data_IF_360527983253
#
_entry.id   IF_360527983253
#
_cell.length_a   1.000
_cell.length_b   1.000
_cell.length_c   1.000
_cell.angle_alpha   90.00
_cell.angle_beta   90.00
_cell.angle_gamma   90.00
#
_symmetry.space_group_name_H-M   'P 1'
#
loop_
_entity.id
_entity.type
_entity.pdbx_description
1 polymer ?
#
# COMPACT_ATOMS: atom_id res chain seq x y z
N UNK A 1 -20.06 12.12 -9.23
CA UNK A 1 -20.31 10.74 -8.73
C UNK A 1 -19.28 10.00 -9.53
N UNK A 2 -18.56 9.53 -8.66
CA UNK A 2 -17.16 8.46 -9.01
C UNK A 2 -17.56 6.93 -8.90
N UNK A 3 -17.48 6.24 -10.16
CA UNK A 3 -17.53 4.52 -9.77
C UNK A 3 -15.59 4.62 -9.99
N UNK A 4 -15.72 3.64 -8.37
CA UNK A 4 -14.20 3.31 -8.62
C UNK A 4 -14.18 1.67 -8.45
N UNK A 5 -13.50 0.79 -9.28
CA UNK A 5 -13.03 -0.74 -8.59
C UNK A 5 -11.67 -0.44 -8.61
N UNK A 6 -11.43 -1.18 -7.57
CA UNK A 6 -10.43 -1.31 -6.95
C UNK A 6 -9.42 -2.83 -7.38
N UNK A 7 -8.05 -2.91 -8.15
CA UNK A 7 -7.87 -3.92 -8.36
C UNK A 7 -6.25 -4.37 -7.15
N UNK A 8 -6.79 -5.25 -6.53
CA UNK A 8 -5.24 -5.32 -5.39
C UNK A 8 -4.31 -6.77 -6.36
N UNK A 9 -3.53 -6.31 -6.59
CA UNK A 9 -2.87 -7.45 -7.41
C UNK A 9 -1.94 -8.28 -5.70
N UNK A 10 -2.28 -9.42 -5.52
CA UNK A 10 -2.05 -10.30 -4.52
C UNK A 10 -1.48 -11.70 -4.91
N UNK A 11 -1.04 -12.05 -5.94
CA UNK A 11 -0.62 -13.35 -6.89
C UNK A 11 0.25 -13.72 -6.95
N UNK A 12 1.44 -12.93 -6.25
CA UNK A 12 3.13 -12.92 -6.29
C UNK A 12 3.25 -14.06 -5.34
N UNK A 13 4.09 -14.96 -5.80
CA UNK A 13 4.69 -16.30 -4.64
C UNK A 13 5.53 -15.83 -3.92
N UNK A 14 6.20 -14.89 -4.47
CA UNK A 14 6.96 -14.58 -2.67
C UNK A 14 7.97 -15.12 -2.12
N UNK A 15 8.59 -16.05 -3.39
CA UNK A 15 9.67 -17.21 -3.04
C UNK A 15 10.85 -16.61 -2.35
N UNK A 16 11.45 -14.85 -2.21
CA UNK A 16 12.56 -14.24 -1.51
C UNK A 16 12.28 -14.43 0.14
N UNK A 17 10.68 -14.81 0.01
CA UNK A 17 10.64 -14.42 1.51
C UNK A 17 10.61 -15.85 2.38
N UNK A 18 11.30 -16.86 1.93
CA UNK A 18 11.76 -18.01 2.21
C UNK A 18 10.73 -18.82 3.61
N UNK A 19 8.78 -18.75 2.42
CA UNK A 19 8.25 -19.12 3.77
C UNK A 19 6.88 -19.74 3.40
N UNK A 20 6.36 -20.40 4.41
CA UNK A 20 4.79 -21.36 3.96
C UNK A 20 4.02 -20.29 3.93
N UNK A 21 3.92 -19.31 4.42
CA UNK A 21 3.04 -18.36 4.84
C UNK A 21 2.88 -17.39 3.24
N UNK A 22 1.93 -17.18 2.48
CA UNK A 22 1.90 -16.50 1.41
C UNK A 22 2.55 -14.76 1.67
N UNK A 23 3.25 -14.59 0.61
CA UNK A 23 3.46 -13.24 0.97
C UNK A 23 2.85 -12.11 1.64
N UNK A 24 1.40 -11.63 1.15
CA UNK A 24 0.77 -10.89 0.99
C UNK A 24 -0.07 -11.26 2.43
N UNK A 25 0.36 -12.35 3.27
CA UNK A 25 -0.37 -12.57 4.88
C UNK A 25 0.39 -12.32 5.92
N UNK A 26 2.20 -12.05 5.37
CA UNK A 26 2.98 -11.04 6.54
C UNK A 26 2.84 -10.50 7.58
N UNK A 27 2.36 -10.14 8.59
CA UNK A 27 2.22 -9.10 9.33
C UNK A 27 3.03 -7.99 9.35
N UNK A 28 2.30 -6.65 9.30
CA UNK A 28 2.58 -5.21 9.74
C UNK A 28 2.21 -4.93 11.40
N UNK A 29 2.84 -4.86 11.75
CA UNK A 29 2.04 -4.49 13.44
C UNK A 29 0.85 -5.31 13.32
N UNK A 30 1.26 -6.34 13.57
CA UNK A 30 -0.36 -7.88 13.71
C UNK A 30 -0.98 -7.86 12.72
N UNK A 31 -1.29 -6.97 11.82
CA UNK A 31 -1.81 -6.87 10.37
C UNK A 31 -1.54 -7.18 9.39
N UNK A 32 -2.25 -8.11 8.83
CA UNK A 32 -1.42 -8.93 7.07
C UNK A 32 -1.21 -7.66 6.11
N UNK A 33 -0.38 -7.83 5.32
CA UNK A 33 0.08 -6.76 5.33
C UNK A 33 -1.38 -5.98 3.29
N UNK A 34 -1.70 -7.40 3.18
CA UNK A 34 -2.89 -7.54 2.60
C UNK A 34 -4.22 -6.69 3.12
N UNK A 35 -4.20 -6.81 4.25
CA UNK A 35 -5.11 -6.13 5.40
C UNK A 35 -4.95 -4.33 5.10
N UNK A 36 -3.75 -3.89 5.00
CA UNK A 36 -3.45 -2.91 5.15
C UNK A 36 -4.24 -2.37 3.97
N UNK A 37 -3.69 -2.67 2.85
CA UNK A 37 -3.96 -2.34 1.32
C UNK A 37 -5.49 -2.17 1.67
N UNK A 38 -5.95 -3.11 1.86
CA UNK A 38 -7.82 -2.95 1.82
C UNK A 38 -8.08 -2.17 2.89
N UNK A 39 -8.06 -1.84 3.92
CA UNK A 39 -8.06 -0.71 4.66
C UNK A 39 -8.12 0.34 4.06
N UNK A 40 -7.02 0.63 3.68
CA UNK A 40 -6.48 2.06 2.85
C UNK A 40 -7.41 2.10 1.62
N UNK A 41 -7.52 1.34 0.68
CA UNK A 41 -8.95 1.02 -0.39
C UNK A 41 -10.34 1.48 0.60
N UNK A 42 -10.69 0.87 1.10
CA UNK A 42 -11.99 1.07 1.93
C UNK A 42 -12.12 2.49 2.28
N UNK A 43 -11.21 3.13 3.04
CA UNK A 43 -11.23 4.40 3.26
C UNK A 43 -11.87 5.13 2.63
N UNK A 44 -11.54 5.07 1.18
CA UNK A 44 -11.89 5.95 0.26
C UNK A 44 -13.46 6.21 0.04
N UNK A 45 -14.17 5.24 0.59
CA UNK A 45 -15.75 5.38 0.81
C UNK A 45 -16.23 6.24 1.95
N UNK A 46 -15.50 6.93 2.54
CA UNK A 46 -15.46 7.76 4.14
C UNK A 46 -15.95 8.55 4.19
N UNK A 47 -16.85 10.02 4.69
CA UNK A 47 -16.84 10.75 4.61
C UNK A 47 -15.96 11.42 4.94
N UNK A 48 -14.94 11.06 5.39
CA UNK A 48 -13.79 11.78 5.61
C UNK A 48 -12.87 12.29 4.25
N UNK A 49 -13.14 10.88 3.39
CA UNK A 49 -12.62 11.50 1.61
C UNK A 49 -13.83 12.78 1.13
N UNK A 50 -12.53 12.96 0.42
CA UNK A 50 -12.93 14.27 -0.32
C UNK A 50 -13.59 14.35 -1.39
N UNK A 51 -13.44 12.71 -1.75
CA UNK A 51 -14.17 12.52 -3.07
C UNK A 51 -15.99 12.02 -2.90
N UNK A 52 -16.80 11.97 -4.11
CA UNK A 52 -17.57 11.64 -4.21
C UNK A 52 -17.97 10.82 -4.59
N UNK A 53 -17.48 9.52 -3.87
CA UNK A 53 -18.01 7.95 -4.50
C UNK A 53 -19.34 7.53 -4.24
N UNK A 54 -19.81 7.12 -5.48
CA UNK A 54 -21.03 6.35 -5.49
C UNK A 54 -21.05 4.93 -5.40
N UNK A 55 -20.07 4.40 -5.86
CA UNK A 55 -19.68 2.94 -6.13
C UNK A 55 -18.59 2.33 -5.62
N UNK A 56 -18.51 1.79 -4.84
CA UNK A 56 -17.01 1.45 -4.88
C UNK A 56 -16.77 -0.12 -4.59
N UNK A 57 -16.02 -1.15 -5.17
CA UNK A 57 -15.71 -2.28 -5.35
C UNK A 57 -14.10 -3.20 -5.53
N UNK A 58 -14.02 -3.74 -4.41
CA UNK A 58 -12.58 -4.26 -4.84
C UNK A 58 -12.38 -5.84 -5.33
N UNK A 59 -11.32 -5.96 -6.31
CA UNK A 59 -11.30 -7.43 -7.02
C UNK A 59 -9.67 -7.52 -6.51
N UNK A 60 -9.66 -8.45 -6.04
CA UNK A 60 -8.53 -9.16 -4.97
C UNK A 60 -7.79 -10.38 -6.12
N UNK A 61 -6.91 -10.26 -6.88
CA UNK A 61 -6.04 -10.73 -8.23
C UNK A 61 -5.34 -11.81 -7.64
N UNK A 62 -5.71 -13.17 -7.12
CA UNK A 62 -5.09 -14.18 -6.44
C UNK A 62 -4.35 -15.07 -7.21
N UNK A 63 -3.53 -15.78 -6.33
CA UNK A 63 -2.19 -17.14 -7.65
C UNK A 63 -2.53 -18.52 -6.11
N UNK A 64 -1.45 -19.04 -6.43
CA UNK A 64 -1.42 -20.59 -5.78
C UNK A 64 -1.73 -20.80 -5.01
N UNK A 65 -1.94 -19.46 -3.97
CA UNK A 65 -2.05 -19.76 -2.21
C UNK A 65 -3.73 -19.10 -1.98
N UNK A 66 -4.05 -19.28 -3.24
CA UNK A 66 -5.80 -18.36 -2.73
C UNK A 66 -6.57 -18.47 -1.47
N UNK A 67 -6.74 -20.00 -1.54
CA UNK A 67 -7.69 -20.65 -0.34
C UNK A 67 -6.78 -19.76 1.25
N UNK A 68 -5.97 -19.89 1.55
CA UNK A 68 -5.10 -19.22 2.56
C UNK A 68 -5.63 -17.94 2.36
N UNK A 69 -5.48 -17.23 1.01
CA UNK A 69 -5.67 -15.59 1.34
C UNK A 69 -7.04 -15.44 1.62
N UNK A 70 -7.86 -15.92 1.11
CA UNK A 70 -9.43 -15.90 1.19
C UNK A 70 -9.59 -15.97 2.69
N UNK A 71 -8.78 -17.20 3.26
CA UNK A 71 -9.87 -17.79 4.60
C UNK A 71 -8.82 -17.00 5.38
N UNK A 72 -7.96 -16.25 5.39
CA UNK A 72 -7.24 -14.78 6.40
C UNK A 72 -8.00 -13.39 6.05
N UNK A 73 -8.51 -13.37 4.96
CA UNK A 73 -9.41 -11.80 4.40
C UNK A 73 -10.91 -12.16 5.00
N UNK A 74 -10.96 -13.64 4.69
CA UNK A 74 -13.25 -13.70 5.23
C UNK A 74 -13.17 -14.20 7.02
N UNK A 75 -12.41 -14.00 7.63
CA UNK A 75 -12.41 -14.08 8.86
C UNK A 75 -12.57 -15.67 9.37
N UNK A 76 -12.42 -16.65 8.74
CA UNK A 76 -12.93 -18.13 8.38
C UNK A 76 -11.37 -18.80 9.24
N UNK A 77 -10.63 -18.68 9.55
CA UNK A 77 -9.04 -19.26 10.11
C UNK A 77 -8.65 -18.35 11.05
N UNK A 78 -8.73 -18.62 12.20
CA UNK A 78 -8.40 -18.33 13.51
C UNK A 78 -6.56 -17.78 13.42
N UNK A 79 -5.73 -17.40 12.90
CA UNK A 79 -4.52 -17.15 12.85
C UNK A 79 -3.86 -15.77 13.62
N UNK A 80 -5.33 -15.03 13.37
CA UNK A 80 -5.05 -13.48 13.79
C UNK A 80 -6.19 -12.96 14.16
N UNK A 81 -6.47 -12.15 15.48
CA UNK A 81 -7.82 -11.17 16.02
C UNK A 81 -8.26 -10.41 15.02
N UNK A 82 -9.91 -11.12 14.62
CA UNK A 82 -10.17 -10.50 13.28
C UNK A 82 -10.97 -8.79 12.89
N UNK A 83 -10.92 -8.24 14.19
CA UNK A 83 -11.48 -6.87 14.07
C UNK A 83 -11.35 -5.89 13.05
N UNK A 84 -10.20 -6.26 12.42
CA UNK A 84 -9.61 -5.37 11.52
C UNK A 84 -10.56 -5.50 9.92
N UNK A 85 -11.81 -6.60 9.92
CA UNK A 85 -12.53 -7.11 9.04
C UNK A 85 -13.51 -5.96 8.48
N UNK A 86 -13.87 -5.31 9.71
CA UNK A 86 -14.75 -4.38 9.91
C UNK A 86 -14.43 -3.06 8.73
N UNK A 87 -13.44 -2.87 8.80
CA UNK A 87 -12.77 -1.58 7.86
C UNK A 87 -13.62 -1.90 6.31
N UNK A 88 -13.93 -3.10 5.76
CA UNK A 88 -14.65 -2.74 4.53
C UNK A 88 -15.72 -4.17 4.53
N UNK A 89 -16.37 -4.36 5.43
CA UNK A 89 -17.71 -5.08 5.70
C UNK A 89 -18.73 -4.69 4.21
N UNK A 90 -19.24 -3.58 4.18
CA UNK A 90 -19.49 -3.03 3.42
C UNK A 90 -19.67 -2.68 2.08
N UNK A 91 -17.80 -3.44 1.60
CA UNK A 91 -17.57 -3.30 0.52
C UNK A 91 -17.47 -4.45 -0.10
N UNK A 92 -18.04 -4.74 -1.61
CA UNK A 92 -17.98 -5.69 -2.45
C UNK A 92 -16.26 -6.56 -2.67
N UNK A 93 -15.87 -7.52 -1.81
CA UNK A 93 -14.91 -8.22 -2.28
C UNK A 93 -15.33 -9.28 -3.55
N UNK A 94 -14.87 -9.11 -4.81
CA UNK A 94 -14.70 -9.87 -5.79
C UNK A 94 -13.09 -10.80 -5.75
N UNK A 95 -13.38 -12.07 -5.51
CA UNK A 95 -11.60 -12.97 -5.58
C UNK A 95 -11.94 -13.20 -7.22
N UNK A 96 -10.57 -12.90 -7.86
CA UNK A 96 -10.14 -12.92 -9.03
C UNK A 96 -8.98 -14.17 -9.42
N UNK A 97 -8.81 -15.69 -10.04
CA UNK A 97 -7.87 -16.01 -10.04
C UNK A 97 -7.34 -15.78 -11.05
N UNK A 98 -5.83 -15.90 -10.72
CA UNK A 98 -4.73 -15.90 -11.94
C UNK A 98 -4.15 -17.01 -11.99
N UNK A 99 -4.58 -17.99 -12.99
CA UNK A 99 -3.88 -19.60 -13.27
C UNK A 99 -2.78 -19.36 -13.16
N UNK A 100 -2.00 -18.42 -13.87
CA UNK A 100 -1.08 -18.46 -14.97
C UNK A 100 -0.07 -17.17 -14.45
N UNK A 101 0.83 -17.25 -13.89
CA UNK A 101 2.06 -16.09 -13.30
C UNK A 101 2.24 -15.24 -14.39
N UNK A 102 1.75 -14.62 -15.72
CA UNK A 102 2.14 -14.28 -16.85
C UNK A 102 2.62 -12.67 -17.26
N UNK A 103 2.77 -11.93 -15.96
CA UNK A 103 3.16 -10.83 -15.68
C UNK A 103 1.73 -10.08 -15.24
N UNK A 104 2.16 -8.24 -14.42
CA UNK A 104 1.39 -7.58 -14.03
C UNK A 104 0.05 -7.19 -14.89
N UNK A 105 0.25 -7.19 -16.25
CA UNK A 105 -0.70 -7.06 -17.19
C UNK A 105 -1.42 -8.27 -17.10
N UNK A 106 -1.02 -9.09 -17.40
CA UNK A 106 -2.17 -10.31 -17.01
C UNK A 106 -2.76 -10.28 -16.15
N UNK A 107 -2.38 -10.23 -14.81
CA UNK A 107 -2.86 -10.27 -13.56
C UNK A 107 -3.97 -9.17 -13.51
N UNK A 108 -4.19 -8.15 -14.28
CA UNK A 108 -4.89 -6.76 -13.76
C UNK A 108 -6.01 -7.44 -15.18
N UNK A 109 -5.80 -7.93 -16.31
CA UNK A 109 -6.14 -8.46 -17.08
C UNK A 109 -7.54 -9.37 -17.10
N UNK A 110 -7.43 -10.59 -15.77
CA UNK A 110 -8.16 -11.38 -15.12
C UNK A 110 -9.49 -10.48 -14.42
N UNK A 111 -9.65 -9.55 -13.69
CA UNK A 111 -10.01 -8.66 -13.07
C UNK A 111 -10.85 -7.92 -14.46
N UNK A 112 -10.92 -7.58 -15.47
CA UNK A 112 -11.26 -6.27 -16.15
C UNK A 112 -12.50 -6.46 -16.71
N UNK A 113 -12.79 -8.08 -17.11
CA UNK A 113 -14.37 -8.77 -17.59
C UNK A 113 -15.45 -8.24 -16.27
N UNK A 114 -14.90 -7.90 -14.98
CA UNK A 114 -16.07 -7.80 -13.96
C UNK A 114 -16.01 -6.45 -13.91
N UNK A 115 -15.53 -5.58 -14.61
CA UNK A 115 -15.65 -3.79 -14.39
C UNK A 115 -15.95 -3.86 -15.19
N UNK A 116 -17.01 -2.44 -15.45
CA UNK A 116 -17.48 -1.66 -16.32
C UNK A 116 -16.94 -0.70 -17.06
N UNK A 117 -17.20 -0.15 -17.96
CA UNK A 117 -16.09 0.50 -18.92
C UNK A 117 -16.49 2.05 -18.34
N UNK A 118 -17.49 2.65 -17.83
CA UNK A 118 -17.49 3.70 -16.96
C UNK A 118 -17.22 3.76 -15.94
N UNK A 119 -16.11 2.88 -15.21
CA UNK A 119 -15.67 3.22 -13.92
C UNK A 119 -14.27 3.64 -14.48
N UNK A 120 -13.69 3.95 -13.09
CA UNK A 120 -12.46 4.50 -13.13
C UNK A 120 -11.92 2.78 -12.15
N UNK A 121 -10.71 2.97 -13.11
CA UNK A 121 -9.56 1.60 -11.66
C UNK A 121 -8.46 2.07 -10.98
N UNK A 122 -8.48 1.85 -9.94
CA UNK A 122 -7.49 1.85 -8.91
C UNK A 122 -6.54 0.61 -8.78
N UNK A 123 -5.53 0.43 -9.33
CA UNK A 123 -4.44 -0.85 -8.86
C UNK A 123 -3.65 -0.80 -7.90
N UNK A 124 -4.18 -1.81 -7.25
CA UNK A 124 -2.92 -1.87 -5.82
C UNK A 124 -1.82 -2.77 -5.77
N UNK A 125 -1.00 -2.70 -5.12
CA UNK A 125 -0.32 -4.01 -5.00
C UNK A 125 -0.05 -4.54 -3.24
N UNK A 126 -1.02 -5.45 -3.24
CA UNK A 126 -0.95 -6.55 -1.68
C UNK A 126 0.30 -6.06 -0.81
N UNK A 127 1.77 -6.61 -1.37
CA UNK A 127 2.68 -5.84 -0.89
C UNK A 127 3.45 -4.27 -0.40
N UNK A 128 2.60 -3.50 -1.05
CA UNK A 128 2.72 -1.93 -0.19
C UNK A 128 1.84 -1.63 0.61
N UNK A 129 2.10 -2.37 2.09
CA UNK A 129 1.35 -1.76 3.11
C UNK A 129 1.10 -1.08 3.88
N UNK A 130 2.23 0.24 3.33
CA UNK A 130 1.99 1.32 4.35
C UNK A 130 1.69 2.57 3.18
N UNK A 131 0.39 2.39 1.70
CA UNK A 131 -0.14 3.26 1.46
C UNK A 131 -1.00 3.88 2.24
N UNK A 132 -1.61 5.37 2.09
CA UNK A 132 -2.06 5.99 3.02
C UNK A 132 -3.58 6.04 2.18
N UNK A 133 -4.89 6.23 2.36
CA UNK A 133 -5.89 6.76 2.14
C UNK A 133 -5.64 8.00 1.54
N UNK A 134 -5.03 9.09 2.04
CA UNK A 134 -5.05 10.68 1.42
C UNK A 134 -3.80 10.70 0.38
N UNK A 135 -2.99 9.99 -0.01
CA UNK A 135 -1.78 9.73 -1.02
C UNK A 135 -3.05 9.19 -2.01
N UNK A 136 -3.78 7.90 -1.88
CA UNK A 136 -4.90 7.56 -3.25
C UNK A 136 -6.16 8.43 -3.34
N UNK A 137 -6.11 9.46 -2.26
CA UNK A 137 -6.95 10.38 -2.74
C UNK A 137 -6.75 11.30 -3.59
N UNK A 138 -5.41 11.75 -3.37
CA UNK A 138 -5.06 12.94 -4.41
C UNK A 138 -4.17 12.06 -5.58
N UNK A 139 -3.90 10.84 -5.76
CA UNK A 139 -3.88 10.37 -7.00
C UNK A 139 -4.94 10.57 -7.59
N UNK A 140 -6.25 9.98 -7.68
CA UNK A 140 -7.53 9.78 -7.83
C UNK A 140 -7.78 11.49 -8.39
N UNK A 141 -7.75 12.52 -7.94
CA UNK A 141 -7.84 13.90 -8.22
C UNK A 141 -6.74 14.35 -9.00
N UNK A 142 -5.53 13.75 -8.99
CA UNK A 142 -4.73 14.23 -9.82
C UNK A 142 -4.83 13.43 -11.45
N UNK A 143 -5.17 12.50 -11.37
CA UNK A 143 -6.19 11.69 -12.55
C UNK A 143 -6.41 12.62 -13.81
N UNK A 144 -5.86 12.73 -14.67
CA UNK A 144 -6.36 13.59 -15.92
C UNK A 144 -7.44 12.41 -16.60
N UNK A 145 -8.28 12.91 -17.88
CA UNK A 145 -9.00 12.05 -18.28
C UNK A 145 -8.31 10.55 -19.25
N UNK A 146 -6.77 10.19 -19.36
CA UNK A 146 -6.12 9.14 -19.27
C UNK A 146 -5.48 8.22 -18.36
N UNK A 147 -6.01 9.27 -16.69
CA UNK A 147 -5.42 8.70 -15.70
C UNK A 147 -4.31 9.05 -15.11
N UNK A 148 -3.69 8.89 -13.97
CA UNK A 148 -2.81 8.86 -13.24
C UNK A 148 -1.64 7.58 -12.59
N UNK A 149 -0.48 7.87 -12.46
CA UNK A 149 0.12 7.10 -11.77
C UNK A 149 1.18 7.53 -10.78
N UNK A 150 1.26 6.48 -9.26
CA UNK A 150 2.12 6.65 -8.74
C UNK A 150 3.57 6.90 -9.14
N UNK A 151 4.58 8.12 -8.76
CA UNK A 151 5.58 7.52 -8.59
C UNK A 151 6.53 8.37 -7.46
N UNK A 152 7.56 7.65 -7.35
CA UNK A 152 8.77 8.29 -6.04
C UNK A 152 10.39 8.85 -6.39
N UNK A 153 10.82 9.27 -6.27
CA UNK A 153 12.78 9.20 -5.77
C UNK A 153 13.12 8.79 -4.97
N UNK A 154 13.63 7.90 -5.19
CA UNK A 154 14.59 6.98 -4.91
C UNK A 154 16.27 7.10 -4.88
N UNK A 155 16.85 7.68 -3.97
CA UNK A 155 18.35 7.65 -4.26
C UNK A 155 19.21 5.95 -4.33
N UNK A 156 19.14 4.81 -4.28
CA UNK A 156 19.03 3.72 -4.84
C UNK A 156 17.39 3.29 -5.77
N UNK A 157 17.33 3.61 -6.62
CA UNK A 157 16.01 3.26 -7.85
C UNK A 157 16.58 1.22 -8.41
N UNK A 158 17.51 0.79 -7.80
CA UNK A 158 17.41 -0.88 -7.87
C UNK A 158 16.25 -1.44 -7.78
N UNK A 159 16.23 -2.36 -8.95
CA UNK A 159 15.07 -3.30 -8.63
C UNK A 159 13.69 -2.69 -9.31
N UNK A 160 13.32 -1.30 -9.29
CA UNK A 160 12.14 -0.39 -9.47
C UNK A 160 12.03 0.06 -11.47
N UNK A 161 11.14 -0.21 -11.64
CA UNK A 161 10.88 0.49 -13.45
C UNK A 161 11.08 2.16 -13.24
N UNK A 162 11.72 2.77 -14.43
CA UNK A 162 12.11 3.68 -14.29
C UNK A 162 10.96 4.41 -15.10
N UNK A 163 10.40 5.90 -14.58
CA UNK A 163 9.58 6.59 -15.44
C UNK A 163 10.70 7.38 -16.79
N UNK A 164 9.69 7.84 -17.57
CA UNK A 164 10.59 8.56 -18.88
C UNK A 164 9.49 9.50 -18.83
N UNK A 165 9.91 10.14 -19.13
CA UNK A 165 9.50 11.91 -19.46
C UNK A 165 9.61 12.45 -20.75
N UNK A 166 8.68 13.29 -21.07
CA UNK A 166 9.15 14.29 -22.20
C UNK A 166 10.39 15.03 -21.85
N UNK A 167 11.39 16.01 -22.84
CA UNK A 167 12.79 16.65 -22.65
C UNK A 167 13.63 16.17 -22.82
N UNK A 168 13.90 15.14 -22.73
CA UNK A 168 14.97 13.97 -22.73
C UNK A 168 15.92 13.55 -21.62
N UNK A 169 16.80 12.65 -21.61
CA UNK A 169 17.73 12.18 -21.10
C UNK A 169 18.73 12.90 -20.37
N UNK A 170 19.15 14.51 -21.25
CA UNK A 170 20.09 14.43 -21.05
C UNK A 170 20.14 15.73 -19.70
N UNK A 171 18.67 16.20 -18.81
CA UNK A 171 18.72 17.14 -18.16
C UNK A 171 18.40 16.07 -16.50
N UNK A 172 19.49 15.47 -16.03
CA UNK A 172 19.23 15.08 -15.03
C UNK A 172 19.05 15.77 -14.14
N UNK A 173 18.83 16.91 -13.85
CA UNK A 173 18.77 17.85 -13.04
C UNK A 173 17.64 17.24 -11.66
N UNK A 174 18.61 17.13 -10.22
CA UNK A 174 18.15 16.59 -9.19
C UNK A 174 17.03 17.03 -8.63
N UNK A 175 16.13 18.25 -8.86
CA UNK A 175 15.15 18.46 -8.96
C UNK A 175 13.76 18.48 -9.40
N UNK A 176 12.83 16.47 -8.98
CA UNK A 176 12.13 16.54 -9.08
C UNK A 176 10.78 17.70 -8.88
N UNK A 177 11.07 18.94 -9.60
CA UNK A 177 10.08 20.13 -8.95
C UNK A 177 9.22 20.49 -10.43
N UNK A 178 9.82 19.69 -11.72
CA UNK A 178 9.20 19.57 -12.99
C UNK A 178 7.62 18.62 -12.98
N UNK A 179 6.77 19.15 -12.42
CA UNK A 179 5.18 18.24 -12.37
C UNK A 179 4.88 18.66 -13.33
N UNK A 180 5.18 19.31 -14.56
CA UNK A 180 4.63 19.64 -15.93
C UNK A 180 5.04 18.95 -16.90
N UNK A 181 6.11 17.83 -16.84
CA UNK A 181 6.76 16.77 -18.06
C UNK A 181 5.81 15.92 -18.06
N UNK A 182 5.50 15.57 -19.35
CA UNK A 182 4.38 14.39 -19.22
C UNK A 182 5.05 12.70 -19.33
N UNK A 183 4.50 12.26 -18.77
CA UNK A 183 4.92 10.57 -18.51
C UNK A 183 4.80 9.89 -20.11
N UNK A 184 5.97 9.46 -20.67
CA UNK A 184 5.97 8.99 -21.80
C UNK A 184 6.34 7.62 -21.99
N UNK A 185 6.54 6.97 -20.87
CA UNK A 185 6.67 5.39 -20.71
C UNK A 185 7.42 4.94 -19.09
N UNK A 186 7.47 3.72 -18.75
CA UNK A 186 7.92 3.36 -17.70
C UNK A 186 8.57 2.20 -18.60
N UNK A 187 9.92 2.07 -18.12
CA UNK A 187 11.07 0.66 -18.42
C UNK A 187 11.34 0.09 -17.49
N UNK A 188 11.18 -1.05 -17.42
CA UNK A 188 11.71 -2.20 -16.01
C UNK A 188 13.12 -2.07 -16.10
N UNK A 189 13.25 -2.49 -14.77
CA UNK A 189 14.85 -2.46 -14.27
C UNK A 189 15.85 -3.21 -15.60
N UNK A 190 15.28 -4.36 -15.82
CA UNK A 190 16.11 -5.67 -16.91
C UNK A 190 16.11 -5.30 -18.19
N UNK A 191 15.38 -4.46 -18.39
CA UNK A 191 15.19 -3.97 -20.15
C UNK A 191 15.58 -2.46 -19.90
N UNK A 192 15.68 -1.93 -18.70
CA UNK A 192 16.53 -0.60 -18.86
C UNK A 192 18.22 -0.70 -19.33
N UNK A 193 18.13 0.78 -20.65
CA UNK A 193 19.40 1.33 -20.57
C UNK A 193 20.57 1.66 -19.25
N UNK A 194 21.54 1.44 -20.01
CA UNK A 194 22.66 2.19 -18.24
C UNK A 194 22.42 3.53 -18.09
N UNK A 195 22.22 4.55 -19.49
CA UNK A 195 21.57 5.60 -18.80
C UNK A 195 20.61 6.00 -17.86
N UNK A 196 19.38 5.22 -18.50
CA UNK A 196 17.94 4.91 -18.01
C UNK A 196 17.85 4.40 -16.33
N UNK A 197 18.43 3.38 -16.23
CA UNK A 197 19.10 2.70 -14.57
C UNK A 197 19.76 4.12 -13.75
N UNK A 198 20.13 4.98 -14.30
CA UNK A 198 20.57 6.25 -13.71
C UNK A 198 19.47 6.96 -13.39
N UNK A 199 18.46 6.95 -13.89
CA UNK A 199 16.91 7.77 -13.53
C UNK A 199 16.56 7.20 -11.88
N UNK A 200 15.98 8.03 -10.83
CA UNK A 200 15.74 8.34 -9.55
C UNK A 200 14.47 8.31 -9.54
N UNK A 201 13.28 8.68 -10.50
CA UNK A 201 11.84 8.30 -10.40
C UNK A 201 11.69 7.30 -10.81
N UNK A 202 11.12 6.49 -9.64
CA UNK A 202 10.37 5.08 -10.34
C UNK A 202 8.93 5.00 -10.11
N UNK A 203 8.77 3.72 -10.93
CA UNK A 203 7.06 3.62 -10.76
C UNK A 203 6.78 2.68 -9.21
N UNK A 204 6.05 3.26 -8.59
CA UNK A 204 5.27 2.70 -7.44
C UNK A 204 4.04 0.90 -7.77
N UNK A 205 3.81 1.17 -8.98
CA UNK A 205 3.17 0.05 -9.28
C UNK A 205 1.55 0.59 -9.27
N UNK A 206 1.65 1.67 -8.63
CA UNK A 206 -0.11 2.35 -7.83
C UNK A 206 -0.57 3.15 -9.05
N UNK A 207 -1.84 3.21 -9.88
CA UNK A 207 -1.94 3.78 -10.67
C UNK A 207 -3.68 3.47 -10.37
N UNK A 208 -4.01 5.02 -11.26
CA UNK A 208 -5.57 5.48 -11.49
C UNK A 208 -5.93 5.72 -12.72
N UNK A 209 -6.54 4.13 -13.47
CA UNK A 209 -6.73 4.88 -15.17
C UNK A 209 -8.05 4.18 -14.86
N UNK A 210 -8.71 4.75 -16.63
CA UNK A 210 -10.33 4.46 -16.67
C UNK A 210 -10.28 3.14 -17.31
N UNK A 211 -11.37 2.27 -17.07
CA UNK A 211 -11.68 1.09 -17.14
C UNK A 211 -11.70 0.64 -18.77
N UNK A 212 -12.38 1.95 -20.02
CA UNK A 212 -12.17 1.28 -21.31
C UNK A 212 -10.57 1.44 -21.56
N UNK A 213 -10.27 2.81 -21.15
CA UNK A 213 -8.42 2.67 -22.08
C UNK A 213 -7.81 1.76 -21.39
N UNK A 214 -8.00 1.45 -20.31
CA UNK A 214 -7.46 0.20 -19.85
C UNK A 214 -7.35 -1.32 -20.26
N UNK A 215 -8.70 -1.63 -20.53
CA UNK A 215 -9.02 -2.85 -21.22
C UNK A 215 -8.41 -2.87 -22.82
N UNK A 216 -8.53 -1.97 -23.58
CA UNK A 216 -8.13 -1.31 -25.17
C UNK A 216 -6.37 -1.58 -24.70
N UNK A 217 -6.10 -0.80 -23.69
CA UNK A 217 -4.30 -0.99 -23.55
C UNK A 217 -4.05 -2.30 -23.44
N UNK A 218 -4.68 -2.87 -22.31
CA UNK A 218 -4.33 -4.32 -22.06
C UNK A 218 -4.26 -6.14 -22.84
N UNK A 219 -5.48 -5.70 -24.12
CA UNK A 219 -5.53 -6.38 -25.35
C UNK A 219 -4.61 -5.94 -26.23
N UNK A 220 -3.40 -5.15 -26.45
CA UNK A 220 -2.47 -4.79 -27.29
C UNK A 220 -0.98 -5.37 -26.71
N UNK A 221 -1.10 -5.92 -25.07
CA UNK A 221 0.09 -6.25 -24.58
C UNK A 221 0.93 -7.27 -25.06
N UNK A 222 2.23 -7.09 -25.25
CA UNK A 222 2.79 -8.29 -25.81
C UNK A 222 3.84 -8.73 -24.88
N UNK A 223 4.60 -9.95 -25.29
CA UNK A 223 5.73 -10.06 -24.42
C UNK A 223 7.25 -10.26 -24.84
N UNK A 224 7.09 -9.19 -25.18
CA UNK A 224 8.26 -9.19 -26.07
C UNK A 224 9.89 -8.10 -25.51
N UNK A 225 9.48 -8.60 -23.96
CA UNK A 225 10.84 -8.31 -22.80
C UNK A 225 11.73 -9.60 -22.50
N UNK A 226 12.66 -8.61 -21.58
CA UNK A 226 13.55 -9.61 -20.51
C UNK A 226 12.99 -11.18 -20.18
N UNK A 227 11.46 -10.88 -19.83
CA UNK A 227 11.61 -11.19 -18.66
C UNK A 227 10.06 -12.11 -19.41
N UNK A 228 9.60 -12.20 -20.36
CA UNK A 228 8.75 -12.85 -21.16
C UNK A 228 7.43 -12.54 -20.67
N UNK A 229 6.70 -11.43 -19.93
CA UNK A 229 5.50 -10.84 -19.51
C UNK A 229 4.97 -10.09 -19.99
N UNK A 230 3.71 -9.88 -19.43
CA UNK A 230 2.96 -8.78 -20.00
C UNK A 230 3.30 -7.87 -19.25
N UNK A 231 3.61 -6.72 -18.75
CA UNK A 231 4.28 -5.42 -18.71
C UNK A 231 2.59 -4.64 -17.91
N UNK A 232 1.93 -4.71 -17.11
CA UNK A 232 1.33 -3.30 -16.78
C UNK A 232 1.44 -2.19 -16.87
N UNK A 233 2.78 -1.49 -16.75
CA UNK A 233 3.81 -0.72 -17.43
C UNK A 233 3.89 -0.32 -18.89
N UNK A 234 3.72 -0.89 -19.09
CA UNK A 234 3.72 -0.67 -21.23
C UNK A 234 2.25 0.04 -21.91
N UNK A 235 1.48 0.21 -20.87
CA UNK A 235 0.38 0.55 -20.89
C UNK A 235 0.10 2.03 -21.00
N UNK A 236 1.16 2.51 -20.14
CA UNK A 236 2.13 3.99 -19.87
C UNK A 236 2.20 4.77 -21.08
N UNK A 237 3.27 3.89 -22.06
CA UNK A 237 3.88 4.34 -23.71
C UNK A 237 2.65 3.97 -24.21
N UNK A 238 1.55 2.93 -24.54
CA UNK A 238 0.63 3.02 -25.28
C UNK A 238 -0.24 3.95 -25.41
N UNK A 239 -0.54 4.98 -23.90
CA UNK A 239 -1.63 5.55 -23.65
C UNK A 239 -0.60 7.49 -24.28
N UNK A 240 0.61 7.24 -24.05
CA UNK A 240 1.40 8.19 -24.39
C UNK A 240 1.30 8.19 -26.28
N UNK A 241 1.53 7.25 -26.96
CA UNK A 241 1.82 7.02 -28.34
C UNK A 241 -0.05 7.65 -28.76
N UNK A 242 -1.17 7.29 -28.06
CA UNK A 242 -2.11 7.87 -28.63
C UNK A 242 -2.46 9.42 -27.88
N UNK A 243 -1.53 9.83 -27.88
CA UNK A 243 -1.74 11.45 -27.09
C UNK A 243 -2.28 11.48 -26.12
N UNK A 244 -2.45 10.37 -24.98
CA UNK A 244 -2.97 10.17 -23.95
C UNK A 244 -2.49 10.21 -23.02
N UNK A 245 -1.46 10.78 -22.66
CA UNK A 245 -0.05 11.20 -21.61
C UNK A 245 -0.97 11.02 -20.32
N UNK A 246 -0.36 9.96 -19.30
CA UNK A 246 -0.93 10.28 -17.48
C UNK A 246 -0.20 11.12 -17.11
N UNK A 247 -0.51 11.54 -16.07
CA UNK A 247 -0.28 12.47 -14.62
C UNK A 247 0.49 11.36 -14.23
N UNK A 248 1.74 11.85 -12.98
CA UNK A 248 2.33 11.22 -12.03
C UNK A 248 2.20 12.38 -10.80
N UNK A 249 1.99 11.85 -10.26
CA UNK A 249 1.76 12.37 -8.31
C UNK A 249 3.05 11.52 -8.35
N UNK A 250 3.96 12.63 -7.35
CA UNK A 250 5.51 11.79 -7.06
C UNK A 250 5.12 11.98 -5.21
N UNK A 251 5.12 11.01 -4.76
CA UNK A 251 5.30 10.92 -3.03
C UNK A 251 6.46 11.14 -2.77
N UNK A 252 6.41 12.17 -1.50
CA UNK A 252 7.59 12.73 -0.25
C UNK A 252 7.87 12.10 0.42
N UNK A 253 7.42 10.39 1.04
CA UNK A 253 7.84 9.85 1.55
C UNK A 253 8.12 8.42 0.87
N UNK A 254 9.38 7.71 0.65
CA UNK A 254 9.56 6.61 0.11
C UNK A 254 8.91 5.21 0.91
N UNK A 255 8.81 5.05 2.04
CA UNK A 255 8.35 4.17 3.10
C UNK A 255 7.12 4.20 2.52
N UNK A 256 6.29 4.89 1.85
CA UNK A 256 4.63 4.55 1.87
C UNK A 256 4.29 3.73 0.74
N UNK A 257 5.51 3.79 -0.07
CA UNK A 257 5.39 2.84 -1.45
C UNK A 257 6.00 1.63 -2.08
N UNK A 258 6.79 1.55 -0.11
CA UNK A 258 8.04 0.79 -0.54
C UNK A 258 7.37 -0.88 -0.01
N UNK A 259 7.52 -1.59 -1.18
CA UNK A 259 7.48 -3.27 -1.96
C UNK A 259 8.03 -4.04 -0.67
N UNK A 260 7.41 -4.91 -0.37
CA UNK A 260 7.78 -5.61 0.29
C UNK A 260 8.26 -7.19 -0.40
N UNK A 261 9.41 -7.84 -0.40
CA UNK A 261 9.57 -8.79 -1.52
C UNK A 261 10.29 -9.68 -0.46
N UNK A 262 11.16 -9.72 0.77
CA UNK A 262 12.14 -10.12 1.68
C UNK A 262 12.02 -9.65 3.07
N UNK A 263 12.43 -10.75 4.34
CA UNK A 263 12.62 -10.50 5.24
C UNK A 263 13.32 -8.76 6.21
N UNK A 264 13.59 -8.61 4.96
CA UNK A 264 14.57 -7.36 5.19
C UNK A 264 13.46 -5.95 5.12
N UNK A 265 12.92 -5.85 3.99
CA UNK A 265 11.97 -4.93 3.26
C UNK A 265 10.68 -5.28 4.78
N UNK A 266 10.47 -6.45 4.77
CA UNK A 266 9.12 -6.55 5.70
C UNK A 266 9.90 -5.71 7.38
N UNK A 267 10.76 -5.92 7.84
CA UNK A 267 11.37 -4.95 8.85
C UNK A 267 11.71 -3.85 8.93
N UNK A 268 11.88 -3.32 7.89
CA UNK A 268 12.37 -1.72 7.36
C UNK A 268 10.58 -1.11 7.34
N UNK A 269 9.50 -1.73 6.79
CA UNK A 269 8.02 -1.67 6.70
C UNK A 269 7.57 -1.28 8.02
N UNK A 270 7.82 -2.72 9.03
CA UNK A 270 7.16 -2.62 10.30
C UNK A 270 7.78 -1.25 11.27
N UNK A 271 8.84 -0.72 11.55
CA UNK A 271 9.48 0.35 12.07
C UNK A 271 9.16 1.47 11.37
N UNK A 272 8.99 1.59 10.02
CA UNK A 272 8.00 3.12 9.49
C UNK A 272 6.83 2.87 9.89
N UNK A 273 6.37 1.49 9.78
CA UNK A 273 4.36 1.90 10.10
C UNK A 273 4.97 2.55 12.20
N UNK A 274 5.41 1.42 12.62
CA UNK A 274 5.74 2.10 14.47
C UNK A 274 5.85 3.29 14.40
N UNK A 275 7.18 3.98 13.55
CA UNK A 275 7.66 5.26 13.77
C UNK A 275 6.15 6.09 13.30
N UNK A 276 5.23 5.81 12.20
CA UNK A 276 4.43 6.81 12.00
C UNK A 276 2.98 6.93 12.90
N UNK A 277 2.83 5.53 13.42
CA UNK A 277 2.06 5.31 14.89
C UNK A 277 2.32 6.32 15.98
N UNK A 278 3.44 6.04 16.33
CA UNK A 278 4.54 6.63 17.28
C UNK A 278 4.21 8.34 17.30
N UNK A 279 4.64 8.32 16.10
CA UNK A 279 4.49 10.39 15.98
C UNK A 279 2.82 11.09 15.97
N UNK A 280 2.08 9.77 15.73
CA UNK A 280 0.41 10.39 15.72
C UNK A 280 0.02 10.51 17.48
N UNK A 281 0.57 9.37 18.27
CA UNK A 281 -0.22 9.33 19.33
C UNK A 281 1.03 10.08 20.15
N UNK A 282 2.04 10.73 19.73
CA UNK A 282 2.35 12.01 20.25
C UNK A 282 2.27 13.22 19.86
N UNK A 283 1.95 13.64 18.81
CA UNK A 283 1.53 14.88 18.43
C UNK A 283 -0.06 15.12 18.38
N UNK A 284 -0.55 14.16 18.40
CA UNK A 284 -2.49 14.58 18.49
C UNK A 284 -2.83 13.98 19.47
N UNK A 285 -2.56 13.20 20.35
CA UNK A 285 -3.16 12.60 21.31
C UNK A 285 -2.09 13.29 22.78
N UNK A 286 -1.31 13.26 22.45
CA UNK A 286 -0.02 14.21 23.41
C UNK A 286 0.48 13.26 24.58
N UNK A 287 0.87 11.73 23.70
CA UNK A 287 1.43 10.67 24.77
C UNK A 287 2.93 11.14 24.45
N UNK A 288 3.36 10.90 25.60
CA UNK A 288 4.73 11.05 25.90
C UNK A 288 5.56 9.55 25.94
N UNK A 289 6.44 9.56 24.89
CA UNK A 289 6.93 8.08 24.64
C UNK A 289 8.41 8.70 25.03
N UNK A 290 9.37 7.72 25.99
CA UNK A 290 10.49 7.96 26.42
C UNK A 290 11.54 7.69 25.35
N UNK A 291 11.16 6.68 24.02
CA UNK A 291 11.83 6.23 23.00
C UNK A 291 10.85 5.60 22.31
N UNK A 292 10.02 6.56 20.91
CA UNK A 292 9.51 6.14 20.12
C UNK A 292 9.84 4.97 19.30
N UNK A 293 11.52 4.84 18.93
CA UNK A 293 11.75 3.70 18.49
C UNK A 293 11.85 2.40 19.41
N UNK A 294 11.26 2.36 20.43
CA UNK A 294 11.42 1.27 20.95
C UNK A 294 10.00 1.37 21.98
N UNK A 295 8.81 1.29 21.03
CA UNK A 295 7.84 1.69 21.37
C UNK A 295 6.89 0.74 20.12
N UNK A 296 5.89 -0.34 20.65
CA UNK A 296 5.43 -1.35 19.43
C UNK A 296 3.78 -0.98 19.47
N UNK A 297 2.91 -0.50 18.60
CA UNK A 297 1.59 -0.57 18.81
C UNK A 297 0.97 -1.53 17.93
N UNK A 298 0.27 -2.57 17.81
CA UNK A 298 -0.16 -4.03 17.41
C UNK A 298 -1.79 -3.31 17.57
N UNK A 299 -2.30 -2.81 17.28
CA UNK A 299 -3.62 -2.63 17.23
C UNK A 299 -4.75 -1.30 17.47
N UNK A 300 -4.85 -0.90 18.56
CA UNK A 300 -5.69 0.93 18.52
C UNK A 300 -5.17 0.97 20.19
N UNK A 301 -4.94 2.34 20.09
CA UNK A 301 -3.94 3.06 21.28
C UNK A 301 -4.99 4.33 21.33
N UNK A 302 -5.89 4.50 22.60
CA UNK A 302 -6.52 5.99 22.96
C UNK A 302 -5.81 6.28 24.58
N UNK A 303 -5.30 7.50 24.82
CA UNK A 303 -4.75 7.84 25.36
C UNK A 303 -5.45 9.12 26.14
N UNK A 304 -5.18 9.50 27.34
CA UNK A 304 -6.31 10.19 28.19
C UNK A 304 -5.22 11.28 28.17
N UNK A 305 -5.23 12.65 29.06
CA UNK A 305 -4.15 13.53 29.55
C UNK A 305 -2.84 13.01 30.16
N UNK A 306 -1.45 13.72 29.66
CA UNK A 306 -0.52 13.26 30.41
C UNK A 306 0.12 11.78 30.70
N UNK A 307 -0.32 11.15 29.71
CA UNK A 307 0.18 9.55 29.97
C UNK A 307 1.71 9.69 29.70
N UNK A 308 2.22 8.78 30.29
CA UNK A 308 3.85 8.45 30.15
C UNK A 308 3.85 6.84 29.68
N UNK A 309 4.90 6.23 28.21
CA UNK A 309 5.12 4.84 28.04
C UNK A 309 6.46 5.04 28.60
N UNK A 310 7.34 4.20 28.88
CA UNK A 310 8.48 4.03 29.16
C UNK A 310 8.96 2.73 27.53
N UNK A 311 10.51 2.75 27.69
CA UNK A 311 10.91 1.88 26.84
C UNK A 311 10.58 0.40 26.57
N UNK A 312 10.32 -0.11 25.28
CA UNK A 312 10.70 -2.13 25.13
C UNK A 312 8.58 -2.20 25.36
N UNK A 313 8.16 -1.27 25.46
CA UNK A 313 6.39 -1.80 25.66
C UNK A 313 5.98 -1.74 24.56
N UNK A 314 5.01 -3.22 24.51
CA UNK A 314 4.18 -3.20 23.54
C UNK A 314 2.80 -3.09 23.56
N UNK A 315 1.96 -2.72 22.84
CA UNK A 315 0.80 -2.46 22.96
C UNK A 315 -0.45 -3.33 22.24
N UNK A 316 -0.93 -4.08 22.40
CA UNK A 316 -1.80 -5.21 21.83
C UNK A 316 -3.00 -4.81 21.60
N UNK A 317 -3.62 -5.08 20.31
CA UNK A 317 -5.49 -5.21 20.30
C UNK A 317 -6.14 -3.94 20.57
N UNK A 318 -7.24 -3.84 21.39
CA UNK A 318 -7.80 -2.38 21.66
C UNK A 318 -7.35 -2.14 22.82
N UNK A 319 -6.45 -0.83 23.62
CA UNK A 319 -5.79 -0.28 24.38
C UNK A 319 -6.46 0.87 24.76
N UNK A 320 -7.08 1.42 25.92
CA UNK A 320 -7.32 2.90 26.43
C UNK A 320 -6.55 3.13 28.00
N UNK A 321 -5.87 4.16 27.72
CA UNK A 321 -5.24 4.43 28.97
C UNK A 321 -6.00 6.02 29.63
N UNK A 322 -6.53 5.62 30.90
CA UNK A 322 -6.64 7.08 31.27
C UNK A 322 -5.66 8.28 31.59
N UNK A 323 -6.39 9.18 32.18
CA UNK A 323 -5.18 10.69 32.26
C UNK A 323 -4.26 9.99 33.56
N UNK A 324 -2.97 10.97 33.32
CA UNK A 324 -1.67 10.31 33.86
C UNK A 324 -1.57 8.91 34.39
N UNK A 325 -1.57 7.75 33.56
CA UNK A 325 -1.21 6.69 33.42
C UNK A 325 0.54 6.66 33.03
N UNK A 326 1.19 5.71 33.84
CA UNK A 326 2.41 5.91 33.61
C UNK A 326 2.88 4.07 33.01
N UNK A 327 3.12 3.71 32.33
CA UNK A 327 3.59 2.86 31.33
C UNK A 327 5.07 2.01 32.25
N UNK A 328 5.68 1.58 32.86
CA UNK A 328 7.18 1.51 33.13
C UNK A 328 7.86 0.38 32.06
N UNK A 329 8.91 0.33 31.88
CA UNK A 329 9.64 0.02 31.08
C UNK A 329 9.04 -2.22 30.44
N UNK A 330 9.12 -2.39 29.40
CA UNK A 330 9.63 -4.17 29.25
C UNK A 330 7.86 -4.62 29.63
N UNK A 331 7.24 -4.03 29.73
CA UNK A 331 5.44 -3.91 29.51
C UNK A 331 5.11 -4.77 28.30
N UNK A 332 3.99 -5.44 28.12
CA UNK A 332 3.40 -5.84 27.19
C UNK A 332 2.02 -5.64 27.89
N UNK A 333 0.96 -4.72 26.98
CA UNK A 333 -0.45 -4.43 27.49
C UNK A 333 -1.19 -4.90 26.42
N UNK A 334 -2.73 -6.06 26.84
CA UNK A 334 -3.37 -5.95 25.91
C UNK A 334 -4.60 -6.04 26.43
N UNK A 335 -5.42 -5.35 24.76
CA UNK A 335 -6.76 -5.87 25.22
C UNK A 335 -7.60 -5.00 26.06
N UNK A 336 -7.47 -4.30 27.06
CA UNK A 336 -7.61 -3.27 28.51
C UNK A 336 -7.82 -1.83 27.96
N UNK A 337 -8.56 -1.57 29.85
CA UNK A 337 -8.49 -0.25 30.20
C UNK A 337 -7.70 0.36 31.14
N UNK A 338 -6.89 0.81 30.95
CA UNK A 338 -6.40 1.42 32.63
C UNK A 338 -6.43 2.29 33.27
N UNK A 339 -7.14 2.36 34.05
CA UNK A 339 -7.61 3.25 35.00
C UNK A 339 -6.91 4.71 35.27
N UNK A 340 -6.98 5.97 35.07
CA UNK A 340 -6.71 7.12 35.57
C UNK A 340 -5.62 7.29 36.84
N UNK A 341 -4.51 7.64 36.75
CA UNK A 341 -3.64 7.91 37.72
C UNK A 341 -2.43 6.61 38.07
N UNK A 342 -3.10 5.43 36.72
CA UNK A 342 -2.53 4.30 37.75
C UNK A 342 -1.18 4.21 36.79
N UNK A 343 -0.23 3.19 37.71
CA UNK A 343 0.93 2.81 37.48
C UNK A 343 1.40 1.33 37.42
N UNK A 344 1.65 1.20 36.23
CA UNK A 344 2.19 0.06 35.72
C UNK A 344 3.59 -0.48 36.23
N UNK A 345 3.89 -1.21 36.57
CA UNK A 345 5.70 -1.47 36.99
C UNK A 345 6.17 -1.66 35.89
N UNK A 346 7.40 -1.91 35.95
CA UNK A 346 8.42 -2.96 34.59
C UNK A 346 7.86 -3.80 34.45
N UNK A 347 8.25 -5.04 33.53
CA UNK A 347 8.08 -6.64 33.42
C UNK A 347 6.47 -6.48 33.48
N UNK A 348 5.77 -5.91 33.43
CA UNK A 348 4.62 -6.52 33.58
C UNK A 348 3.84 -7.09 32.47
N UNK A 349 2.70 -8.05 32.13
CA UNK A 349 2.22 -8.59 31.10
C UNK A 349 0.47 -8.51 31.53
N UNK A 350 -0.20 -7.57 30.84
CA UNK A 350 -1.70 -7.63 31.29
C UNK A 350 -2.55 -7.44 29.82
N UNK A 351 -3.67 -8.37 30.07
CA UNK A 351 -4.96 -9.05 29.50
C UNK A 351 -6.03 -8.56 29.65
#
# INVERSE_FOLDING_TARGET
PLALSVIVLAASEGKRMRSAIPKVLHPVAGKPMLAHVLTAAAALKSAASGLAIDYLDIHIVYGHAGEQVRAAVGGTVGVLDGSWHADWADIPLKWVHQAEQLGTGHAVAQALPGIPDTHTVLILCADVPLITPATLERLINAATPSGALLTVSLENPHGYGRVLREGGQDDIQDDIQDTHSLVTGIVEERDATEAQRRLKEVNSGVMCLPAASLKRWLSGLNTNNVQGEYYLTDCVAMAHQEGQSLSALCVTDPAEVQGVNDRAQLAFVERAYQARQAEGLMREQGLTLADPGRFDLRGSLRVGQDCFVDVDVIIEGDVTLGDGVRIGPFCRIQDTHIESASQVHAHCDIQ
#
